data_IF_576898537822
#
_entry.id   IF_576898537822
#
_cell.length_a   1.000
_cell.length_b   1.000
_cell.length_c   1.000
_cell.angle_alpha   90.00
_cell.angle_beta   90.00
_cell.angle_gamma   90.00
#
_symmetry.space_group_name_H-M   'P 1'
#
loop_
_entity.id
_entity.type
_entity.pdbx_description
1 polymer ?
#
# COMPACT_ATOMS: atom_id res chain seq x y z
N UNK A 1 -3.59 13.19 2.60
CA UNK A 1 -2.49 14.01 2.90
C UNK A 1 -0.87 14.74 1.89
N UNK A 2 -0.92 15.89 2.43
CA UNK A 2 -0.47 16.52 1.22
C UNK A 2 1.10 16.68 1.32
N UNK A 3 1.90 15.70 1.78
CA UNK A 3 3.16 15.49 1.69
C UNK A 3 3.40 14.71 0.91
N UNK A 4 4.93 15.05 0.20
CA UNK A 4 5.25 13.97 -0.67
C UNK A 4 6.15 13.18 0.34
N UNK A 5 6.44 11.66 -0.35
CA UNK A 5 7.01 10.96 -0.14
C UNK A 5 8.77 11.17 0.28
N UNK A 6 9.26 12.33 -0.32
CA UNK A 6 10.61 12.28 -0.04
C UNK A 6 10.75 13.37 1.13
N UNK A 7 9.30 14.35 1.24
CA UNK A 7 9.45 15.20 1.86
C UNK A 7 9.23 14.22 3.39
N UNK A 8 8.32 13.02 3.51
CA UNK A 8 8.49 12.64 4.87
C UNK A 8 9.52 11.97 5.12
N UNK A 9 10.45 11.50 3.68
CA UNK A 9 11.59 10.71 3.99
C UNK A 9 12.86 12.21 4.87
N UNK A 10 12.83 13.06 4.43
CA UNK A 10 13.29 14.19 5.09
C UNK A 10 13.18 14.12 6.48
N UNK A 11 11.92 14.52 6.96
CA UNK A 11 11.72 14.74 8.09
C UNK A 11 11.67 13.54 9.15
N UNK A 12 11.57 12.10 8.69
CA UNK A 12 11.62 11.00 9.37
C UNK A 12 13.52 10.74 9.40
N UNK A 13 14.17 10.96 8.71
CA UNK A 13 15.78 11.06 8.24
C UNK A 13 16.15 12.36 9.45
N UNK A 14 16.00 13.29 9.59
CA UNK A 14 16.19 14.52 10.27
C UNK A 14 15.72 14.18 11.47
N UNK A 15 14.66 14.22 11.89
CA UNK A 15 14.08 13.49 13.36
C UNK A 15 14.93 12.22 13.66
N UNK A 16 15.08 11.21 13.19
CA UNK A 16 16.11 10.47 13.82
C UNK A 16 17.22 10.86 14.39
N UNK A 17 18.16 11.94 13.08
CA UNK A 17 19.87 12.48 13.29
C UNK A 17 19.42 13.60 14.86
N UNK A 18 18.27 14.21 14.95
CA UNK A 18 18.16 14.93 16.09
C UNK A 18 17.71 14.43 16.97
N UNK A 19 16.77 13.71 17.07
CA UNK A 19 15.60 13.58 18.09
C UNK A 19 16.02 11.78 18.86
N UNK A 20 16.25 11.40 17.66
CA UNK A 20 16.85 9.55 18.15
C UNK A 20 15.85 8.78 17.33
N UNK A 21 16.38 7.37 17.01
CA UNK A 21 15.36 6.46 16.21
C UNK A 21 14.00 6.41 17.11
N UNK A 22 13.65 6.23 18.32
CA UNK A 22 12.63 5.49 18.79
C UNK A 22 11.77 6.80 19.14
N UNK A 23 12.00 8.02 18.75
CA UNK A 23 11.26 9.11 18.51
C UNK A 23 10.02 9.36 17.44
N UNK A 24 8.92 9.43 18.21
CA UNK A 24 7.55 9.54 17.54
C UNK A 24 7.44 11.19 16.65
N UNK A 25 7.07 11.01 15.18
CA UNK A 25 6.67 12.27 14.58
C UNK A 25 5.44 12.36 13.90
N UNK A 26 4.06 12.71 14.62
CA UNK A 26 2.69 13.00 13.81
C UNK A 26 2.65 14.11 12.69
N UNK A 27 1.97 14.15 11.60
CA UNK A 27 1.76 15.23 11.03
C UNK A 27 0.31 15.72 11.19
N UNK A 28 -0.31 16.60 11.82
CA UNK A 28 -1.30 16.86 12.24
C UNK A 28 -1.75 18.26 11.55
N UNK A 29 -3.34 18.71 11.78
CA UNK A 29 -3.95 19.88 10.82
C UNK A 29 -3.87 19.58 9.70
N UNK A 30 -3.85 21.18 8.99
CA UNK A 30 -4.14 21.16 7.21
C UNK A 30 -4.27 20.29 6.54
N UNK A 31 -2.59 19.82 6.97
CA UNK A 31 -2.31 19.34 5.88
C UNK A 31 -2.35 17.13 5.58
N UNK A 32 -3.04 17.14 6.80
CA UNK A 32 -3.69 15.95 6.44
C UNK A 32 -4.66 15.63 5.59
N UNK A 33 -5.75 16.34 5.20
CA UNK A 33 -6.90 16.74 4.55
C UNK A 33 -5.78 17.16 2.68
N UNK A 34 -6.34 16.55 2.05
CA UNK A 34 -6.38 16.97 0.47
C UNK A 34 -6.77 17.29 -0.42
N UNK A 35 -8.09 17.83 0.34
CA UNK A 35 -9.42 18.63 0.19
C UNK A 35 -9.05 20.74 0.55
N UNK A 36 -8.33 20.40 1.02
CA UNK A 36 -7.99 22.12 2.06
C UNK A 36 -6.82 22.72 1.25
N UNK A 37 -7.22 23.78 1.18
CA UNK A 37 -5.85 24.57 0.64
C UNK A 37 -5.37 25.56 1.34
N UNK A 38 -3.73 25.50 0.76
CA UNK A 38 -3.06 26.01 1.46
C UNK A 38 -2.81 25.31 3.12
N UNK A 39 -2.02 25.95 3.87
CA UNK A 39 -1.65 25.95 5.31
C UNK A 39 -0.23 25.53 5.59
N UNK A 40 0.22 25.41 7.09
CA UNK A 40 1.59 25.05 7.44
C UNK A 40 1.90 23.45 7.27
N UNK A 41 2.75 23.57 7.76
CA UNK A 41 2.85 22.13 8.36
C UNK A 41 3.17 21.66 9.82
N UNK A 42 1.91 21.26 10.59
CA UNK A 42 2.22 21.25 11.43
C UNK A 42 2.57 19.90 12.23
N UNK A 43 3.73 19.81 12.92
CA UNK A 43 4.49 18.48 12.97
C UNK A 43 4.54 18.36 14.94
N UNK A 44 3.86 17.36 15.07
CA UNK A 44 4.24 16.99 16.95
C UNK A 44 5.31 15.87 17.09
N UNK A 45 5.98 16.28 17.51
CA UNK A 45 7.18 15.34 17.77
C UNK A 45 7.35 15.00 19.42
N UNK A 46 7.43 13.60 19.70
CA UNK A 46 7.20 12.78 20.91
C UNK A 46 8.93 12.74 21.04
N UNK A 47 9.48 13.07 21.82
CA UNK A 47 11.08 12.80 22.28
C UNK A 47 11.21 11.52 22.90
N UNK A 48 12.14 10.93 22.86
CA UNK A 48 12.51 9.73 23.55
C UNK A 48 12.66 9.98 25.15
N UNK A 49 12.12 9.08 25.79
CA UNK A 49 12.19 9.50 27.12
C UNK A 49 13.30 10.14 28.30
N UNK A 50 14.40 9.61 27.53
CA UNK A 50 16.05 10.16 27.88
C UNK A 50 16.74 11.01 27.05
N UNK A 51 15.80 11.61 26.59
CA UNK A 51 16.22 12.88 25.51
C UNK A 51 17.01 14.16 26.59
N UNK A 52 18.05 14.71 26.84
CA UNK A 52 18.67 15.32 27.62
C UNK A 52 18.47 16.81 27.51
N UNK A 53 17.97 17.47 26.30
CA UNK A 53 17.11 18.35 25.76
C UNK A 53 16.41 18.82 24.46
N UNK A 54 15.40 18.15 24.34
CA UNK A 54 15.15 18.08 22.80
C UNK A 54 15.05 19.97 22.09
N UNK A 55 14.18 20.78 23.41
CA UNK A 55 14.08 22.16 23.08
C UNK A 55 15.36 22.62 21.87
N UNK A 56 16.58 22.50 22.90
CA UNK A 56 17.37 22.78 22.49
C UNK A 56 17.88 22.74 20.92
N UNK A 57 17.39 21.60 20.19
CA UNK A 57 17.35 21.14 19.07
C UNK A 57 16.80 21.40 18.18
N UNK A 58 15.26 21.71 18.74
CA UNK A 58 14.31 22.22 17.61
C UNK A 58 14.32 23.07 16.81
N UNK A 59 15.73 24.04 16.75
CA UNK A 59 15.67 25.45 15.90
C UNK A 59 16.88 24.96 14.67
N UNK A 60 17.72 24.12 15.18
CA UNK A 60 18.46 23.28 14.29
C UNK A 60 17.79 22.35 13.69
N UNK A 61 16.79 21.65 13.78
CA UNK A 61 15.91 20.23 13.04
C UNK A 61 14.93 21.64 12.17
N UNK A 62 14.34 22.41 12.77
CA UNK A 62 13.87 23.31 11.60
C UNK A 62 14.22 23.80 10.34
N UNK A 63 15.54 24.21 10.77
CA UNK A 63 16.86 25.18 10.22
C UNK A 63 16.73 23.97 8.91
N UNK A 64 17.34 22.99 9.10
CA UNK A 64 17.65 21.91 8.48
C UNK A 64 16.76 21.60 7.68
N UNK A 65 15.39 20.92 8.21
CA UNK A 65 14.32 20.97 7.35
C UNK A 65 14.20 22.09 6.19
N UNK A 66 14.24 22.94 6.77
CA UNK A 66 13.45 24.47 5.74
C UNK A 66 14.63 24.01 4.40
N UNK A 67 15.73 23.48 4.63
CA UNK A 67 16.84 23.66 3.65
C UNK A 67 16.32 22.55 3.06
N UNK A 68 16.35 21.59 3.37
CA UNK A 68 15.80 20.36 2.30
C UNK A 68 14.48 20.57 1.21
N UNK A 69 13.20 20.24 2.39
CA UNK A 69 11.75 21.03 1.97
C UNK A 69 11.72 22.19 1.42
N UNK A 70 12.45 23.24 1.13
CA UNK A 70 12.32 24.33 0.63
C UNK A 70 11.71 25.59 1.66
N UNK A 71 11.38 26.86 1.43
CA UNK A 71 10.57 27.77 2.30
C UNK A 71 8.64 27.29 2.11
N UNK A 72 8.82 26.12 3.16
CA UNK A 72 7.72 26.19 3.31
C UNK A 72 7.54 26.51 5.10
N UNK A 73 6.19 26.86 5.93
CA UNK A 73 5.95 27.38 7.13
C UNK A 73 5.78 26.11 8.02
N UNK A 74 6.90 25.91 8.57
CA UNK A 74 6.49 24.57 9.35
C UNK A 74 6.74 25.04 11.28
N UNK A 75 5.57 24.45 11.32
CA UNK A 75 5.36 24.78 12.97
C UNK A 75 5.51 23.46 13.96
N UNK A 76 6.33 22.60 14.73
CA UNK A 76 7.00 22.40 15.63
C UNK A 76 6.54 22.30 16.60
N UNK A 77 5.71 21.23 17.19
CA UNK A 77 5.36 20.85 18.58
C UNK A 77 6.18 19.93 19.28
N UNK A 78 6.56 19.49 20.25
CA UNK A 78 7.48 18.74 20.98
C UNK A 78 6.62 18.79 22.27
N UNK A 79 5.95 17.42 22.53
CA UNK A 79 5.33 16.89 23.79
C UNK A 79 5.95 17.43 24.85
N UNK A 80 5.28 17.69 25.83
CA UNK A 80 5.51 18.54 27.56
C UNK A 80 4.46 18.15 28.02
N UNK A 81 3.32 18.61 27.91
CA UNK A 81 2.15 18.20 28.66
C UNK A 81 0.99 17.78 27.90
N UNK A 82 1.05 16.20 28.10
CA UNK A 82 0.17 15.51 27.07
C UNK A 82 -1.42 16.14 27.32
N UNK A 83 -1.99 16.90 28.66
CA UNK A 83 -2.68 17.47 28.69
C UNK A 83 -3.68 18.76 28.05
N UNK A 84 -2.54 19.28 27.43
CA UNK A 84 -3.20 20.38 26.62
C UNK A 84 -3.48 19.85 25.38
N UNK A 85 -5.18 20.97 25.15
CA UNK A 85 -5.87 21.31 24.26
C UNK A 85 -4.78 20.81 22.46
N UNK A 86 -3.99 21.06 22.42
CA UNK A 86 -3.16 21.02 21.23
C UNK A 86 -2.53 19.97 20.98
N UNK A 87 -1.77 19.01 22.15
CA UNK A 87 -1.28 17.89 21.96
C UNK A 87 -2.11 17.15 21.91
N UNK A 88 -3.49 16.97 22.30
CA UNK A 88 -4.89 15.93 22.37
C UNK A 88 -5.34 15.47 20.64
N UNK A 89 -5.03 16.88 20.17
CA UNK A 89 -5.25 17.10 19.02
C UNK A 89 -3.90 16.59 17.90
N UNK A 90 -2.98 17.05 18.29
CA UNK A 90 -1.85 16.26 17.50
C UNK A 90 -2.02 15.43 17.83
N UNK A 91 -2.19 14.32 18.51
CA UNK A 91 -2.25 12.90 18.96
C UNK A 91 -3.06 12.21 18.15
N UNK A 92 -4.26 12.78 17.32
CA UNK A 92 -5.07 12.45 16.66
C UNK A 92 -4.50 12.57 15.21
N UNK A 93 -3.06 13.00 15.21
CA UNK A 93 -2.62 13.34 13.84
C UNK A 93 -2.50 12.00 13.66
N UNK A 94 -1.72 11.51 12.03
CA UNK A 94 -0.57 10.83 11.36
C UNK A 94 0.47 10.61 12.13
N UNK A 95 0.97 9.63 12.62
CA UNK A 95 2.19 9.23 12.59
C UNK A 95 3.17 9.22 11.24
N UNK A 96 4.20 9.89 11.45
CA UNK A 96 5.11 9.72 9.85
C UNK A 96 5.67 8.55 10.24
N UNK A 97 5.20 7.39 9.99
CA UNK A 97 5.61 6.23 9.47
C UNK A 97 6.01 5.81 8.04
N UNK A 98 7.06 5.43 7.63
CA UNK A 98 7.44 5.31 6.21
C UNK A 98 6.86 3.66 5.88
N UNK A 99 7.03 3.01 6.65
CA UNK A 99 6.47 1.36 6.10
C UNK A 99 4.86 1.59 5.86
N UNK A 100 4.17 2.52 6.73
CA UNK A 100 2.97 2.25 6.68
C UNK A 100 2.18 3.50 5.88
N UNK A 101 3.08 4.28 5.52
CA UNK A 101 2.59 5.18 4.25
C UNK A 101 2.63 4.67 2.96
N UNK A 102 3.96 4.03 2.75
CA UNK A 102 4.26 3.42 1.30
C UNK A 102 3.21 1.94 1.54
N UNK A 103 2.36 1.00 2.48
CA UNK A 103 1.42 0.54 2.39
C UNK A 103 0.40 0.67 2.12
N UNK A 104 -0.21 2.09 3.19
CA UNK A 104 -1.03 2.49 2.44
C UNK A 104 -1.80 2.79 0.81
N UNK A 105 -0.31 3.68 0.49
CA UNK A 105 -0.22 3.67 -1.20
C UNK A 105 -0.46 2.57 -1.70
N UNK A 106 -0.14 1.36 -1.39
CA UNK A 106 0.06 0.07 -2.33
C UNK A 106 -1.39 -0.52 -2.31
N UNK A 107 -1.77 -0.37 -0.80
CA UNK A 107 -3.02 -0.12 -0.72
C UNK A 107 -4.44 0.37 -1.52
N UNK A 108 -4.36 1.88 -1.94
CA UNK A 108 -5.05 2.39 -2.40
C UNK A 108 -4.44 1.87 -3.97
N UNK A 109 -3.71 1.92 -4.85
CA UNK A 109 -3.40 0.90 -5.67
C UNK A 109 -4.39 -0.07 -5.98
N UNK A 110 -4.35 -1.33 -4.99
CA UNK A 110 -5.13 -2.28 -5.07
C UNK A 110 -6.57 -2.17 -5.32
N UNK A 111 -7.33 -1.18 -4.62
CA UNK A 111 -8.06 -1.00 -4.21
C UNK A 111 -8.88 -0.51 -5.91
N UNK A 112 -7.81 0.44 -6.20
CA UNK A 112 -8.55 1.09 -7.66
C UNK A 112 -8.31 -0.29 -8.66
N UNK A 113 -7.35 -1.08 -8.55
CA UNK A 113 -7.47 -2.61 -9.24
C UNK A 113 -8.28 -3.63 -9.44
N UNK A 114 -8.79 -3.60 -8.21
CA UNK A 114 -10.21 -4.40 -7.69
C UNK A 114 -11.61 -3.52 -8.66
N UNK A 115 -11.28 -2.39 -8.26
CA UNK A 115 -12.96 -1.73 -8.54
C UNK A 115 -12.83 -2.15 -10.55
N UNK A 116 -11.69 -1.99 -11.05
CA UNK A 116 -11.44 -2.32 -12.63
C UNK A 116 -11.81 -3.52 -13.01
N UNK A 117 -10.80 -4.77 -12.35
CA UNK A 117 -11.33 -6.19 -12.59
C UNK A 117 -12.90 -6.43 -12.63
N UNK A 118 -13.65 -5.49 -11.26
CA UNK A 118 -14.94 -5.81 -11.10
C UNK A 118 -15.96 -5.06 -12.33
N UNK A 119 -15.76 -4.08 -12.51
CA UNK A 119 -16.13 -3.42 -13.48
C UNK A 119 -16.14 -3.88 -15.09
N UNK A 120 -14.61 -4.40 -15.24
CA UNK A 120 -14.57 -4.77 -16.92
C UNK A 120 -15.42 -6.39 -16.71
N UNK A 121 -15.15 -7.22 -15.47
CA UNK A 121 -15.98 -8.53 -15.42
C UNK A 121 -17.46 -8.33 -15.54
N UNK A 122 -18.22 -7.88 -14.69
CA UNK A 122 -19.37 -6.98 -15.12
C UNK A 122 -19.37 -7.03 -16.84
N UNK A 123 -19.18 -6.29 -17.20
CA UNK A 123 -19.27 -5.82 -18.88
C UNK A 123 -18.84 -6.93 -19.66
N UNK A 124 -18.46 -8.26 -19.31
CA UNK A 124 -18.31 -9.72 -20.13
C UNK A 124 -18.77 -10.66 -19.48
N UNK A 125 -19.56 -10.53 -18.56
CA UNK A 125 -20.17 -11.43 -17.48
C UNK A 125 -21.29 -12.47 -18.42
N UNK A 126 -21.52 -11.75 -19.49
CA UNK A 126 -22.52 -12.17 -20.21
C UNK A 126 -22.08 -13.41 -21.40
N UNK A 127 -20.93 -13.46 -21.85
CA UNK A 127 -20.12 -14.37 -22.60
C UNK A 127 -19.27 -14.98 -22.20
N UNK A 128 -19.52 -15.11 -20.68
CA UNK A 128 -18.53 -16.01 -20.25
C UNK A 128 -19.30 -16.92 -19.40
N UNK A 129 -18.64 -18.67 -19.35
CA UNK A 129 -17.20 -18.70 -19.51
C UNK A 129 -17.32 -18.86 -21.58
N UNK A 130 -16.51 -18.35 -21.91
CA UNK A 130 -16.16 -18.19 -23.28
C UNK A 130 -16.01 -19.56 -24.22
N UNK A 131 -16.40 -19.58 -24.72
CA UNK A 131 -16.70 -20.88 -26.04
C UNK A 131 -15.33 -20.27 -27.40
N UNK A 132 -14.72 -21.28 -27.69
CA UNK A 132 -14.07 -21.12 -29.15
C UNK A 132 -14.91 -20.75 -30.04
N UNK A 133 -15.85 -20.82 -30.37
CA UNK A 133 -16.59 -19.91 -31.10
C UNK A 133 -16.83 -18.36 -30.65
N UNK A 134 -17.25 -18.33 -29.47
CA UNK A 134 -17.36 -17.01 -28.86
C UNK A 134 -15.81 -15.80 -29.05
N UNK A 135 -15.00 -16.68 -28.84
CA UNK A 135 -13.73 -16.22 -29.11
C UNK A 135 -13.27 -15.74 -30.36
N UNK A 136 -13.82 -16.06 -31.12
CA UNK A 136 -13.27 -15.59 -32.78
C UNK A 136 -13.97 -15.15 -33.07
N UNK A 137 -15.55 -14.91 -32.01
CA UNK A 137 -16.40 -13.88 -32.57
C UNK A 137 -16.41 -11.98 -32.35
N UNK A 138 -15.27 -12.20 -31.45
CA UNK A 138 -15.33 -10.61 -30.28
C UNK A 138 -15.56 -9.75 -30.73
N UNK A 139 -16.28 -8.89 -30.45
CA UNK A 139 -16.23 -7.49 -30.73
C UNK A 139 -15.23 -6.68 -29.84
N UNK A 140 -14.96 -5.26 -30.54
CA UNK A 140 -13.45 -4.99 -29.98
C UNK A 140 -14.35 -4.16 -28.84
N UNK A 141 -15.75 -4.48 -28.10
CA UNK A 141 -15.31 -3.72 -26.36
C UNK A 141 -15.37 -4.82 -25.94
N UNK A 142 -16.25 -5.95 -26.44
CA UNK A 142 -15.42 -7.35 -25.22
C UNK A 142 -14.20 -8.02 -25.59
N UNK A 143 -13.44 -7.53 -26.44
CA UNK A 143 -11.48 -7.42 -26.32
C UNK A 143 -10.97 -6.67 -25.69
N UNK A 144 -11.43 -5.72 -25.76
CA UNK A 144 -11.05 -4.45 -24.48
C UNK A 144 -11.50 -4.21 -23.33
N UNK A 145 -12.49 -5.14 -23.19
CA UNK A 145 -12.83 -5.71 -21.68
C UNK A 145 -12.16 -6.79 -21.15
N UNK A 146 -11.76 -7.53 -21.77
CA UNK A 146 -10.87 -9.06 -21.82
C UNK A 146 -9.44 -8.28 -21.19
N UNK A 147 -9.07 -7.48 -22.17
CA UNK A 147 -7.87 -6.96 -21.84
C UNK A 147 -7.77 -6.33 -20.68
N UNK A 148 -8.60 -5.32 -20.49
CA UNK A 148 -8.59 -4.59 -19.41
C UNK A 148 -8.67 -5.67 -17.76
N UNK A 149 -9.23 -6.07 -17.98
CA UNK A 149 -9.31 -7.46 -16.74
C UNK A 149 -8.23 -7.96 -16.45
N UNK A 150 -7.14 -8.56 -17.74
CA UNK A 150 -5.94 -9.36 -17.49
C UNK A 150 -4.83 -8.39 -16.83
N UNK A 151 -5.06 -6.98 -17.55
CA UNK A 151 -4.29 -6.19 -17.11
C UNK A 151 -3.96 -5.66 -15.72
N UNK A 152 -5.57 -5.31 -15.32
CA UNK A 152 -5.69 -4.94 -13.96
C UNK A 152 -5.70 -6.14 -12.75
N UNK A 153 -5.79 -7.36 -13.46
CA UNK A 153 -5.62 -8.62 -12.66
C UNK A 153 -4.36 -8.85 -12.28
N UNK A 154 -3.63 -8.77 -13.31
CA UNK A 154 -1.68 -9.13 -13.57
C UNK A 154 -1.24 -7.97 -12.62
N UNK A 155 -1.81 -6.70 -12.37
CA UNK A 155 -1.42 -5.60 -11.69
C UNK A 155 -1.68 -5.73 -10.07
N UNK A 156 -3.30 -6.00 -10.05
CA UNK A 156 -3.46 -6.64 -8.34
C UNK A 156 -2.33 -7.30 -8.15
N UNK A 157 -2.62 -8.53 -8.35
CA UNK A 157 -1.60 -9.47 -8.46
C UNK A 157 -0.04 -9.32 -8.11
N UNK A 158 0.60 -8.09 -8.78
CA UNK A 158 1.60 -8.07 -8.94
C UNK A 158 2.15 -7.02 -7.44
N UNK A 159 1.25 -6.16 -7.14
CA UNK A 159 1.17 -5.11 -6.34
C UNK A 159 1.03 -5.68 -4.97
N UNK A 160 0.11 -6.68 -4.95
CA UNK A 160 0.20 -7.73 -3.90
C UNK A 160 1.22 -8.56 -3.49
N UNK A 161 1.91 -9.01 -4.17
CA UNK A 161 2.26 -10.07 -4.20
C UNK A 161 3.89 -9.45 -4.09
N UNK A 162 4.18 -8.60 -4.71
CA UNK A 162 5.52 -7.99 -4.81
C UNK A 162 6.00 -6.89 -4.10
N UNK A 163 5.00 -6.11 -3.55
CA UNK A 163 5.02 -4.90 -2.24
C UNK A 163 4.49 -5.14 -0.87
N UNK A 164 3.23 -5.53 -1.24
CA UNK A 164 2.30 -5.33 0.37
C UNK A 164 3.06 -6.33 1.01
N UNK A 165 3.21 -7.56 0.34
CA UNK A 165 3.39 -8.64 1.06
C UNK A 165 5.14 -8.45 1.60
N UNK A 166 5.89 -8.16 1.13
CA UNK A 166 7.33 -7.60 1.65
C UNK A 166 6.74 -6.06 2.56
N UNK A 167 6.19 -5.18 2.58
CA UNK A 167 5.64 -4.35 3.53
C UNK A 167 5.26 -5.05 4.70
N UNK A 168 4.22 -5.93 4.88
CA UNK A 168 4.14 -6.55 5.74
C UNK A 168 4.97 -7.20 6.49
N UNK A 169 6.16 -8.18 6.42
CA UNK A 169 7.19 -8.75 6.77
C UNK A 169 8.25 -7.35 7.42
N UNK A 170 8.04 -6.41 6.76
CA UNK A 170 8.55 -5.14 7.06
C UNK A 170 8.40 -4.56 8.48
N UNK A 171 7.32 -4.54 8.29
CA UNK A 171 6.39 -4.06 9.97
C UNK A 171 6.11 -5.13 10.91
N UNK A 172 6.48 -6.68 10.56
CA UNK A 172 5.82 -7.27 11.52
C UNK A 172 7.05 -8.24 11.86
N UNK A 173 7.99 -7.82 11.18
CA UNK A 173 9.90 -9.23 11.30
C UNK A 173 10.39 -8.03 10.58
N UNK A 174 11.06 -6.78 11.79
CA UNK A 174 11.72 -5.49 10.93
C UNK A 174 13.04 -5.84 10.76
N UNK A 175 13.67 -7.24 11.49
CA UNK A 175 14.75 -7.79 11.30
C UNK A 175 15.30 -9.05 10.93
N UNK A 176 14.31 -8.94 9.66
CA UNK A 176 14.65 -10.34 8.87
C UNK A 176 15.49 -9.86 7.13
N UNK A 177 15.97 -11.00 7.24
CA UNK A 177 17.47 -10.51 5.64
C UNK A 177 16.37 -10.86 4.57
N UNK A 178 16.94 -10.25 3.47
CA UNK A 178 16.09 -10.65 2.26
C UNK A 178 15.48 -12.03 1.77
N UNK A 179 14.36 -12.31 2.03
CA UNK A 179 13.77 -13.48 1.66
C UNK A 179 13.92 -14.08 0.28
N UNK A 180 13.96 -15.03 -0.47
CA UNK A 180 12.89 -15.87 -1.42
C UNK A 180 11.37 -15.73 -1.71
N UNK A 181 11.33 -15.60 -2.02
CA UNK A 181 9.47 -15.11 -2.69
C UNK A 181 8.38 -16.66 -2.05
N UNK A 182 8.71 -17.75 -2.26
CA UNK A 182 8.15 -18.87 -1.08
C UNK A 182 8.41 -18.82 0.36
N UNK A 183 9.74 -18.52 0.61
CA UNK A 183 9.85 -17.99 1.97
C UNK A 183 8.90 -16.57 2.29
N UNK A 184 8.86 -15.52 1.76
CA UNK A 184 7.79 -14.83 2.18
C UNK A 184 6.33 -15.13 2.21
N UNK A 185 5.65 -16.02 1.36
CA UNK A 185 4.68 -16.71 1.65
C UNK A 185 4.29 -17.72 2.66
N UNK A 186 5.31 -18.64 3.31
CA UNK A 186 5.34 -19.17 4.38
C UNK A 186 5.12 -18.80 5.94
N UNK A 187 5.77 -17.17 5.87
CA UNK A 187 5.93 -16.46 6.57
C UNK A 187 4.31 -15.47 6.97
N UNK A 188 3.93 -15.20 5.39
CA UNK A 188 2.50 -14.73 5.81
C UNK A 188 1.71 -15.52 5.86
N UNK A 189 1.77 -16.84 5.86
CA UNK A 189 0.75 -17.96 6.12
C UNK A 189 0.95 -18.14 7.45
N UNK A 190 2.20 -18.24 8.61
CA UNK A 190 2.27 -18.47 9.94
C UNK A 190 2.08 -17.08 10.49
N UNK A 191 1.91 -15.58 10.13
CA UNK A 191 1.56 -14.51 10.60
C UNK A 191 -0.18 -14.62 10.05
N UNK A 192 -0.02 -15.31 9.67
CA UNK A 192 -2.27 -15.33 9.37
C UNK A 192 -2.92 -14.80 8.38
N UNK A 193 -1.84 -13.39 7.52
CA UNK A 193 -2.39 -12.88 6.48
C UNK A 193 -2.24 -13.88 5.12
N UNK A 194 -2.30 -15.27 4.84
CA UNK A 194 -2.94 -16.12 4.31
C UNK A 194 -3.34 -17.62 5.01
N UNK A 195 -3.96 -18.12 4.42
CA UNK A 195 -4.85 -18.95 4.84
C UNK A 195 -3.87 -20.65 4.06
N UNK A 196 -3.83 -20.56 3.28
CA UNK A 196 -2.84 -21.43 2.60
C UNK A 196 -2.27 -20.76 0.98
N UNK A 197 -0.40 -20.44 1.10
CA UNK A 197 0.09 -20.15 0.05
C UNK A 197 0.17 -21.06 -1.27
N UNK A 198 -0.57 -21.99 -1.36
CA UNK A 198 -0.85 -22.74 -2.52
C UNK A 198 -1.89 -22.44 -3.34
N UNK A 199 -2.62 -21.71 -3.12
CA UNK A 199 -3.92 -20.90 -3.67
C UNK A 199 -3.44 -19.66 -4.47
N UNK A 200 -2.14 -19.25 -3.41
CA UNK A 200 -1.61 -18.18 -4.10
C UNK A 200 -0.52 -18.60 -5.39
N UNK A 201 0.09 -19.74 -5.12
CA UNK A 201 0.51 -20.17 -6.35
C UNK A 201 0.26 -20.29 -7.32
N UNK A 202 -0.79 -21.14 -7.46
CA UNK A 202 -1.77 -21.70 -8.44
C UNK A 202 -2.08 -20.25 -8.85
N UNK A 203 -3.15 -19.10 -8.28
CA UNK A 203 -3.35 -17.80 -8.56
C UNK A 203 -1.80 -17.29 -9.75
N UNK A 204 -0.68 -17.52 -9.34
CA UNK A 204 0.90 -16.70 -9.74
C UNK A 204 0.75 -18.10 -11.02
N UNK A 205 0.64 -19.47 -11.32
CA UNK A 205 0.79 -20.08 -12.16
C UNK A 205 0.08 -19.60 -13.36
N UNK A 206 -1.24 -19.88 -12.74
CA UNK A 206 -2.27 -19.37 -14.21
C UNK A 206 -2.41 -17.89 -14.74
N UNK A 207 -2.11 -16.67 -13.96
CA UNK A 207 -1.45 -15.47 -14.98
C UNK A 207 -0.48 -16.14 -15.54
N UNK A 208 0.86 -16.39 -15.24
CA UNK A 208 2.29 -16.73 -15.96
C UNK A 208 1.77 -17.16 -17.39
N UNK A 209 0.63 -18.41 -17.30
CA UNK A 209 0.46 -18.89 -18.80
C UNK A 209 -0.57 -18.23 -19.53
N UNK A 210 -1.23 -17.07 -19.30
CA UNK A 210 -1.74 -16.18 -19.95
C UNK A 210 -0.78 -15.23 -20.57
N UNK A 211 0.06 -14.81 -20.03
CA UNK A 211 1.52 -14.12 -20.29
C UNK A 211 2.60 -14.71 -21.84
N UNK A 212 1.89 -16.30 -21.82
CA UNK A 212 2.56 -16.51 -22.65
C UNK A 212 2.34 -17.52 -23.68
N UNK A 213 0.88 -17.59 -23.52
CA UNK A 213 0.19 -18.22 -24.88
C UNK A 213 -0.38 -16.80 -25.93
N UNK A 214 0.31 -15.66 -25.85
CA UNK A 214 -0.31 -14.33 -27.16
C UNK A 214 -0.03 -14.70 -28.63
N UNK A 215 0.70 -16.67 -28.65
CA UNK A 215 1.05 -16.64 -30.60
C UNK A 215 -0.20 -18.01 -30.58
N UNK A 216 -0.83 -17.84 -31.34
CA UNK A 216 -1.52 -18.91 -32.31
C UNK A 216 -2.86 -19.97 -32.21
N UNK A 217 -2.94 -19.91 -30.55
CA UNK A 217 -4.28 -21.49 -30.66
C UNK A 217 -5.44 -20.67 -29.97
N UNK A 218 -6.74 -20.56 -30.66
CA UNK A 218 -7.71 -20.05 -30.33
C UNK A 218 -8.04 -21.66 -28.86
N UNK A 219 -8.35 -22.16 -28.70
CA UNK A 219 -8.73 -23.04 -28.01
C UNK A 219 -7.76 -23.07 -26.11
N UNK A 220 -6.54 -22.58 -26.61
CA UNK A 220 -5.68 -22.74 -25.24
C UNK A 220 -5.69 -21.32 -24.80
N UNK A 221 -6.25 -20.25 -25.73
CA UNK A 221 -6.80 -19.14 -25.23
C UNK A 221 -7.55 -18.98 -23.85
N UNK A 222 -8.70 -19.66 -24.99
CA UNK A 222 -10.30 -19.94 -24.05
C UNK A 222 -10.10 -20.29 -22.55
N UNK A 223 -9.08 -21.36 -22.79
CA UNK A 223 -9.64 -22.33 -22.06
C UNK A 223 -8.31 -21.42 -20.44
N UNK A 224 -6.98 -20.71 -21.04
CA UNK A 224 -6.51 -19.75 -20.13
C UNK A 224 -7.38 -18.63 -19.62
N UNK A 225 -8.26 -17.83 -20.24
CA UNK A 225 -9.19 -17.23 -19.86
C UNK A 225 -9.93 -17.80 -19.10
N UNK A 226 -10.90 -18.73 -19.25
CA UNK A 226 -11.82 -19.30 -18.68
C UNK A 226 -11.20 -19.58 -16.84
N UNK A 227 -9.97 -20.41 -16.89
CA UNK A 227 -9.29 -20.39 -15.88
C UNK A 227 -8.88 -19.12 -15.26
N UNK A 228 -8.10 -17.94 -15.71
CA UNK A 228 -8.18 -16.64 -14.84
C UNK A 228 -9.18 -15.90 -14.21
N UNK A 229 -10.66 -16.26 -14.94
CA UNK A 229 -11.82 -15.31 -14.93
C UNK A 229 -12.40 -16.46 -13.38
N UNK A 230 -12.06 -18.12 -13.37
CA UNK A 230 -12.69 -18.61 -12.46
C UNK A 230 -11.74 -18.36 -11.40
N UNK A 231 -10.37 -17.39 -10.88
CA UNK A 231 -10.21 -17.41 -9.76
C UNK A 231 -10.09 -15.98 -9.42
N UNK A 232 -10.93 -15.67 -10.29
CA UNK A 232 -11.29 -13.83 -9.73
C UNK A 232 -11.55 -13.75 -8.34
N UNK A 233 -12.48 -14.58 -7.88
CA UNK A 233 -12.32 -14.49 -6.27
C UNK A 233 -11.90 -14.82 -5.37
N UNK A 234 -10.85 -16.04 -5.98
CA UNK A 234 -9.87 -16.11 -5.13
C UNK A 234 -8.91 -14.81 -4.85
N UNK A 235 -8.11 -14.37 -6.23
CA UNK A 235 -7.60 -12.78 -5.87
C UNK A 235 -8.75 -11.95 -5.01
N UNK A 236 -9.34 -11.89 -5.24
CA UNK A 236 -10.33 -10.33 -4.44
C UNK A 236 -10.17 -11.19 -3.24
N UNK A 237 -11.05 -12.51 -2.82
CA UNK A 237 -10.72 -12.99 -0.73
C UNK A 237 -9.15 -12.73 -0.15
N UNK A 238 -8.13 -13.41 -0.97
CA UNK A 238 -6.94 -13.01 -0.63
C UNK A 238 -6.70 -11.63 -0.53
N UNK A 239 -6.99 -10.49 -1.26
CA UNK A 239 -7.00 -8.99 -1.29
C UNK A 239 -7.47 -8.18 -0.16
N UNK A 240 -8.82 -8.77 -0.22
CA UNK A 240 -10.12 -7.92 1.08
C UNK A 240 -9.43 -8.45 2.63
N UNK A 241 -9.05 -9.72 2.48
CA UNK A 241 -8.45 -10.44 3.74
C UNK A 241 -7.51 -9.53 4.47
N UNK A 242 -6.26 -9.59 3.59
CA UNK A 242 -5.03 -9.24 3.64
C UNK A 242 -5.48 -7.73 4.41
N UNK A 243 -6.20 -6.58 3.62
CA UNK A 243 -6.72 -5.78 3.69
C UNK A 243 -7.12 -5.41 4.86
N UNK A 244 -8.19 -6.08 5.09
CA UNK A 244 -9.21 -5.24 6.22
C UNK A 244 -8.60 -5.97 7.33
N UNK A 245 -7.67 -6.74 7.28
CA UNK A 245 -6.52 -7.27 8.73
C UNK A 245 -5.89 -5.97 9.16
N UNK A 246 -5.47 -5.34 7.72
CA UNK A 246 -3.94 -4.07 7.88
C UNK A 246 -4.86 -3.22 8.56
N UNK A 247 -5.79 -2.79 8.21
CA UNK A 247 -6.52 -1.61 8.76
C UNK A 247 -7.04 -1.70 9.97
N UNK A 248 -7.81 -3.38 10.49
CA UNK A 248 -8.37 -3.19 12.00
C UNK A 248 -6.97 -3.44 12.75
N UNK A 249 -5.73 -3.45 12.67
CA UNK A 249 -4.50 -3.79 13.45
C UNK A 249 -4.01 -2.04 13.07
N UNK A 250 -4.22 -1.06 12.21
CA UNK A 250 -3.99 0.08 12.10
C UNK A 250 -4.70 0.91 12.43
N UNK A 251 -6.03 0.68 13.49
CA UNK A 251 -6.91 1.64 14.55
C UNK A 251 -6.15 1.15 15.97
N UNK A 252 -5.73 -0.43 16.18
CA UNK A 252 -5.69 -0.49 17.31
C UNK A 252 -4.09 0.13 18.20
N UNK A 253 -3.21 0.33 17.37
CA UNK A 253 -2.14 1.11 17.90
C UNK A 253 -2.08 2.75 17.70
#
# INVERSE_FOLDING_TARGET
MRLTLNEVQCIIALKNKYFGFESKIFLFGSRLDDQVKGGDIDLYLIPEENSENPFSLKSKFLIALQNEIGEQKIDLIIASDRNRVIEREAMKGMELDIGQIKLRKYLNECDKHLLRINEAYEDIKDIIPLSVSKYTTLNKNEVRNIDQYLYRFSKLQDTLGQKIFKSILAIYEPNIEPLPFLDILNRLEKLHFLEDKNEWLALREKRNRIAHQYDDEPYEMVQALNDILYYKNILESIYLYIRNKLIDNGEKN
#
